data_IF_234609272516
#
_entry.id   IF_234609272516
#
_cell.length_a   1.000
_cell.length_b   1.000
_cell.length_c   1.000
_cell.angle_alpha   90.00
_cell.angle_beta   90.00
_cell.angle_gamma   90.00
#
_symmetry.space_group_name_H-M   'P 1'
#
loop_
_entity.id
_entity.type
_entity.pdbx_description
1 polymer ?
#
# COMPACT_ATOMS: atom_id res chain seq x y z
N UNK A 1 14.13 25.41 22.61
CA UNK A 1 13.55 23.94 22.00
C UNK A 1 12.05 23.79 21.07
N UNK A 2 11.10 24.77 21.94
CA UNK A 2 9.71 24.82 21.17
C UNK A 2 9.91 24.89 19.59
N UNK A 3 10.74 26.00 19.56
CA UNK A 3 11.19 26.70 17.76
C UNK A 3 11.79 25.31 17.16
N UNK A 4 12.06 24.30 17.50
CA UNK A 4 12.47 23.23 16.49
C UNK A 4 11.63 22.56 15.49
N UNK A 5 10.44 22.35 16.19
CA UNK A 5 9.60 21.89 15.47
C UNK A 5 8.94 22.85 14.55
N UNK A 6 8.79 24.14 14.98
CA UNK A 6 7.90 25.21 14.01
C UNK A 6 9.24 25.37 12.83
N UNK A 7 10.58 25.20 13.15
CA UNK A 7 11.51 25.37 12.26
C UNK A 7 11.67 24.27 10.91
N UNK A 8 10.88 23.04 11.37
CA UNK A 8 11.27 22.21 10.77
C UNK A 8 8.85 21.66 10.16
N UNK A 9 8.61 22.76 9.31
CA UNK A 9 6.97 22.43 9.18
C UNK A 9 6.67 21.38 7.76
N UNK A 10 7.95 21.39 7.08
CA UNK A 10 7.39 20.72 6.18
C UNK A 10 7.56 19.09 6.17
N UNK A 11 6.66 18.40 5.43
CA UNK A 11 6.17 16.98 5.75
C UNK A 11 7.43 16.03 5.55
N UNK A 12 8.31 15.95 5.17
CA UNK A 12 9.80 15.30 5.09
C UNK A 12 10.09 15.27 6.59
N UNK A 13 10.41 16.42 7.21
CA UNK A 13 10.70 15.90 8.52
C UNK A 13 10.42 15.21 9.84
N UNK A 14 9.26 14.95 9.57
CA UNK A 14 8.20 13.77 10.04
C UNK A 14 9.04 12.50 10.56
N UNK A 15 9.83 11.72 9.77
CA UNK A 15 10.43 10.96 10.03
C UNK A 15 11.66 11.02 10.81
N UNK A 16 12.61 12.06 10.90
CA UNK A 16 13.58 12.86 11.86
C UNK A 16 12.79 13.09 12.79
N UNK A 17 11.50 13.80 13.12
CA UNK A 17 11.09 14.18 14.07
C UNK A 17 10.30 12.86 15.38
N UNK A 18 9.89 12.18 14.74
CA UNK A 18 9.75 10.70 14.97
C UNK A 18 10.56 10.25 15.67
N UNK A 19 11.85 9.90 15.28
CA UNK A 19 13.22 9.69 15.35
C UNK A 19 13.49 10.45 16.87
N UNK A 20 14.10 11.56 16.89
CA UNK A 20 14.30 12.46 18.02
C UNK A 20 13.10 12.30 19.38
N UNK A 21 12.20 12.04 18.83
CA UNK A 21 10.93 12.07 19.93
C UNK A 21 10.99 10.31 20.67
N UNK A 22 11.99 9.56 19.85
CA UNK A 22 11.93 8.26 20.66
C UNK A 22 13.26 8.04 21.01
N UNK A 23 14.61 8.85 20.95
CA UNK A 23 15.62 9.58 21.15
C UNK A 23 15.36 10.20 22.55
N UNK A 24 14.49 10.70 22.73
CA UNK A 24 13.94 11.98 24.15
C UNK A 24 13.33 10.86 24.98
N UNK A 25 13.16 9.86 24.70
CA UNK A 25 12.02 8.63 25.43
C UNK A 25 12.89 7.86 26.12
N UNK A 26 14.13 7.08 25.41
CA UNK A 26 15.68 6.56 25.87
C UNK A 26 16.35 7.14 26.93
N UNK A 27 16.55 8.49 26.30
CA UNK A 27 17.10 9.43 27.70
C UNK A 27 16.63 9.93 28.76
N UNK A 28 15.24 9.83 28.65
CA UNK A 28 14.50 9.97 29.96
C UNK A 28 14.03 8.97 30.90
N UNK A 29 14.57 7.61 30.30
CA UNK A 29 14.93 6.42 31.02
C UNK A 29 16.03 6.34 31.72
N UNK A 30 17.44 7.24 31.54
CA UNK A 30 19.09 7.40 32.02
C UNK A 30 18.75 7.65 33.31
N UNK A 31 19.84 7.44 34.43
CA UNK A 31 19.46 7.57 35.87
C UNK A 31 19.98 9.26 36.12
N UNK A 32 20.56 10.07 35.16
CA UNK A 32 20.97 11.41 35.46
C UNK A 32 20.11 12.48 34.99
N UNK A 33 18.71 12.07 34.51
CA UNK A 33 17.99 13.12 34.08
C UNK A 33 16.94 13.46 35.04
N UNK A 34 15.89 14.35 35.54
CA UNK A 34 14.77 14.77 35.78
C UNK A 34 13.49 14.15 34.91
N UNK A 35 13.01 12.81 35.65
CA UNK A 35 12.26 12.26 34.35
C UNK A 35 10.97 13.32 34.20
N UNK A 36 10.20 13.55 35.04
CA UNK A 36 9.02 15.02 34.99
C UNK A 36 9.59 15.72 34.05
N UNK A 37 10.28 16.51 33.47
CA UNK A 37 10.81 17.45 32.62
C UNK A 37 11.00 17.02 31.24
N UNK A 38 11.56 15.80 31.14
CA UNK A 38 12.11 14.98 30.09
C UNK A 38 10.51 14.36 29.03
N UNK A 39 9.66 14.01 30.31
CA UNK A 39 8.18 13.55 29.68
C UNK A 39 7.34 14.36 29.81
N UNK A 40 7.36 15.82 29.57
CA UNK A 40 6.44 17.07 29.96
C UNK A 40 7.03 17.39 28.48
N UNK A 41 8.26 18.29 28.12
CA UNK A 41 8.96 18.07 27.41
C UNK A 41 8.21 17.37 25.95
N UNK A 42 8.20 15.59 26.15
CA UNK A 42 8.11 14.78 25.04
C UNK A 42 6.62 14.99 24.91
N UNK A 43 6.00 15.21 25.94
CA UNK A 43 4.48 15.30 25.56
C UNK A 43 4.06 16.19 24.65
N UNK A 44 4.76 17.90 25.17
CA UNK A 44 4.73 19.16 23.86
C UNK A 44 4.99 18.73 23.07
N UNK A 45 6.21 18.29 22.46
CA UNK A 45 6.80 18.59 21.04
C UNK A 45 5.46 17.15 20.19
N UNK A 46 5.38 15.87 20.85
CA UNK A 46 4.35 14.96 20.63
C UNK A 46 3.43 15.44 19.76
N UNK A 47 2.31 16.58 20.49
CA UNK A 47 1.10 17.46 20.31
C UNK A 47 1.55 18.81 18.68
N UNK A 48 3.02 18.58 18.13
CA UNK A 48 3.84 19.36 17.24
C UNK A 48 3.85 18.36 16.06
N UNK A 49 3.88 17.25 16.09
CA UNK A 49 4.14 16.11 15.39
C UNK A 49 3.39 16.16 13.79
N UNK A 50 1.96 16.90 13.93
CA UNK A 50 1.26 17.07 13.03
C UNK A 50 0.79 18.43 13.14
N UNK A 51 0.83 19.02 12.37
CA UNK A 51 0.86 20.47 11.96
C UNK A 51 -0.02 20.37 10.71
N UNK A 52 -0.38 21.99 9.99
CA UNK A 52 -1.18 22.44 8.68
C UNK A 52 -0.36 21.77 7.55
N UNK A 53 0.93 21.96 7.56
CA UNK A 53 1.82 21.23 6.30
C UNK A 53 1.97 19.70 6.67
N UNK A 54 2.63 18.92 7.79
CA UNK A 54 2.32 18.08 8.09
C UNK A 54 1.61 17.08 9.20
N UNK A 55 0.60 16.69 7.70
CA UNK A 55 -0.52 15.69 8.66
C UNK A 55 -0.18 14.27 7.65
N UNK A 56 -1.14 13.51 8.54
CA UNK A 56 -1.05 12.27 8.06
C UNK A 56 -1.04 12.05 6.28
N UNK A 57 -1.69 12.60 5.75
CA UNK A 57 -1.68 12.67 4.41
C UNK A 57 -0.03 13.02 3.31
N UNK A 58 0.27 14.83 4.36
CA UNK A 58 1.35 14.48 3.17
C UNK A 58 2.88 13.82 3.84
N UNK A 59 2.99 13.40 4.62
CA UNK A 59 3.78 12.34 5.54
C UNK A 59 4.62 11.46 4.00
N UNK A 60 5.70 11.44 3.99
CA UNK A 60 6.40 10.41 3.14
C UNK A 60 6.57 8.95 4.07
N UNK A 61 5.53 8.41 3.11
CA UNK A 61 5.29 7.07 3.68
C UNK A 61 5.53 5.87 2.93
N UNK A 62 6.33 6.13 1.78
CA UNK A 62 7.14 5.16 0.81
C UNK A 62 7.83 6.05 0.00
N UNK A 63 9.00 5.29 -0.40
CA UNK A 63 10.58 5.77 -0.91
C UNK A 63 9.93 5.84 -2.36
N UNK A 64 10.23 7.38 -3.05
CA UNK A 64 9.91 7.56 -4.67
C UNK A 64 11.76 7.27 -5.24
N UNK A 65 11.78 6.34 -6.18
CA UNK A 65 12.99 5.92 -6.64
C UNK A 65 13.26 7.45 -8.03
N UNK A 66 13.37 8.37 -7.60
CA UNK A 66 13.39 9.43 -8.23
C UNK A 66 14.65 9.96 -7.49
N UNK A 67 15.72 10.15 -8.48
CA UNK A 67 16.94 10.63 -7.88
C UNK A 67 17.55 9.68 -6.70
N UNK A 68 19.24 9.76 -7.05
CA UNK A 68 19.58 8.44 -6.36
C UNK A 68 19.59 8.85 -4.24
N UNK A 69 19.18 9.71 -3.79
CA UNK A 69 18.84 10.18 -2.71
C UNK A 69 18.05 9.08 -1.91
N UNK A 70 18.59 7.82 -0.83
CA UNK A 70 17.59 7.72 -0.13
C UNK A 70 16.51 8.19 0.51
N UNK A 71 15.50 8.99 0.10
CA UNK A 71 14.76 9.49 0.99
C UNK A 71 14.03 9.17 2.14
N UNK A 72 14.28 9.76 3.34
CA UNK A 72 13.86 9.13 4.84
C UNK A 72 12.24 9.32 5.07
N UNK A 73 11.76 7.86 5.24
CA UNK A 73 10.35 7.79 4.93
C UNK A 73 10.07 7.30 6.49
N UNK A 74 8.81 7.36 6.82
CA UNK A 74 7.77 6.92 8.19
C UNK A 74 7.42 5.86 8.25
N UNK A 75 7.78 4.93 8.91
CA UNK A 75 7.93 3.44 8.93
C UNK A 75 6.18 3.04 9.37
N UNK A 76 5.78 2.38 9.20
CA UNK A 76 4.43 1.72 10.05
C UNK A 76 4.63 1.86 11.61
N UNK A 77 5.94 0.68 12.18
CA UNK A 77 6.67 0.63 13.10
C UNK A 77 7.03 2.00 13.41
N UNK A 78 7.20 2.60 13.35
CA UNK A 78 7.52 4.51 14.16
C UNK A 78 6.21 4.91 14.28
N UNK A 79 5.01 4.82 13.98
CA UNK A 79 4.01 5.08 13.81
C UNK A 79 3.32 4.46 14.85
N UNK A 80 3.76 2.98 15.20
CA UNK A 80 2.79 2.72 16.37
C UNK A 80 3.83 2.38 17.73
N UNK A 81 4.89 2.59 17.56
CA UNK A 81 5.45 3.53 18.66
C UNK A 81 5.57 4.51 19.22
N UNK A 82 5.11 5.69 18.49
CA UNK A 82 4.65 6.68 18.42
C UNK A 82 2.99 6.86 19.05
N UNK A 83 1.83 5.80 18.46
CA UNK A 83 1.02 5.94 19.14
C UNK A 83 0.96 4.88 20.68
N UNK A 84 1.75 4.24 20.77
CA UNK A 84 2.22 3.40 22.20
C UNK A 84 2.32 4.31 23.19
N UNK A 85 3.04 5.51 22.70
CA UNK A 85 3.90 6.56 23.65
C UNK A 85 2.92 7.50 23.88
N UNK A 86 2.04 7.98 22.89
CA UNK A 86 0.94 8.96 23.14
C UNK A 86 0.09 8.85 24.59
N UNK A 87 -0.14 7.12 24.02
CA UNK A 87 -1.08 6.21 24.81
C UNK A 87 -0.35 6.54 26.96
N UNK A 88 0.86 6.68 26.89
CA UNK A 88 1.67 6.39 27.92
C UNK A 88 2.17 8.15 28.51
N UNK A 89 1.83 8.82 27.40
CA UNK A 89 1.86 10.25 27.93
C UNK A 89 0.52 11.05 27.89
N UNK A 90 -0.59 10.23 27.60
CA UNK A 90 -1.93 10.88 28.27
C UNK A 90 -2.19 10.75 29.28
N UNK A 91 -2.77 11.68 29.96
CA UNK A 91 -3.18 12.25 31.06
C UNK A 91 -4.49 12.17 31.17
N UNK A 92 -5.45 12.17 32.60
CA UNK A 92 -6.89 11.72 31.91
C UNK A 92 -7.90 13.02 32.04
N UNK A 93 -7.69 14.06 31.64
CA UNK A 93 -7.77 15.23 30.97
C UNK A 93 -8.21 15.47 29.26
N UNK A 94 -6.58 14.89 29.15
CA UNK A 94 -5.77 14.67 27.42
C UNK A 94 -5.29 13.46 27.23
N UNK A 95 -6.75 12.85 26.11
CA UNK A 95 -6.06 12.07 25.42
C UNK A 95 -5.20 11.97 24.43
N UNK A 96 -3.98 11.70 23.96
CA UNK A 96 -3.27 12.10 23.25
C UNK A 96 -3.08 10.78 22.08
N UNK A 97 -3.27 9.96 22.50
CA UNK A 97 -3.38 8.71 21.61
C UNK A 97 -4.90 8.74 20.75
N UNK A 98 -6.21 8.89 21.77
CA UNK A 98 -7.48 9.32 20.79
C UNK A 98 -7.27 10.61 19.87
N UNK A 99 -6.90 12.08 20.16
CA UNK A 99 -6.47 12.80 19.21
C UNK A 99 -5.71 12.45 18.03
N UNK A 100 -4.73 11.51 18.08
CA UNK A 100 -3.80 10.96 16.75
C UNK A 100 -4.76 10.31 16.28
N UNK A 101 -5.32 9.14 16.55
CA UNK A 101 -6.27 8.87 15.82
C UNK A 101 -7.10 9.11 15.05
N UNK A 102 -8.40 10.23 15.83
CA UNK A 102 -8.92 10.95 15.00
C UNK A 102 -8.19 11.82 13.80
N UNK A 103 -7.01 12.44 14.26
CA UNK A 103 -6.54 12.91 12.60
C UNK A 103 -6.26 11.93 11.95
N UNK A 104 -5.99 10.65 12.01
CA UNK A 104 -5.58 9.75 10.60
C UNK A 104 -6.91 10.00 10.20
N UNK A 105 -7.82 9.47 10.84
CA UNK A 105 -9.48 9.13 10.52
C UNK A 105 -9.81 10.59 9.52
N UNK A 106 -9.35 11.63 10.05
CA UNK A 106 -9.95 12.62 9.29
C UNK A 106 -9.00 13.08 7.98
N UNK A 107 -7.89 12.53 7.83
CA UNK A 107 -7.24 12.51 6.61
C UNK A 107 -7.25 11.69 5.98
N UNK A 108 -7.62 10.45 6.49
CA UNK A 108 -7.68 8.95 5.48
C UNK A 108 -8.04 9.34 4.10
N UNK A 109 -8.67 9.70 3.71
CA UNK A 109 -9.76 10.09 2.43
C UNK A 109 -8.28 10.48 1.36
N UNK A 110 -7.46 11.17 2.06
CA UNK A 110 -6.73 11.98 0.98
C UNK A 110 -5.14 10.99 0.98
N UNK A 111 -4.87 10.46 1.45
CA UNK A 111 -3.74 9.19 1.59
C UNK A 111 -3.35 9.56 -0.14
N UNK A 112 -2.16 9.32 -0.27
CA UNK A 112 -1.80 8.56 -1.44
C UNK A 112 -1.89 6.86 -1.47
N UNK A 113 -2.09 6.47 -2.79
CA UNK A 113 -2.48 5.19 -3.05
C UNK A 113 -1.52 4.29 -2.91
N UNK A 114 -0.38 4.45 -2.38
CA UNK A 114 1.21 3.76 -2.66
C UNK A 114 1.29 3.57 -1.15
N UNK A 115 0.92 4.55 -0.26
CA UNK A 115 1.02 4.96 1.25
C UNK A 115 -0.60 4.13 1.63
N UNK A 116 -1.64 3.94 1.53
CA UNK A 116 -2.68 2.61 2.04
C UNK A 116 -1.48 1.51 1.99
N UNK A 117 -1.30 0.73 0.81
CA UNK A 117 -0.64 -0.27 0.66
C UNK A 117 0.93 -0.36 1.59
N UNK A 118 1.50 0.15 1.37
CA UNK A 118 2.88 -0.15 1.93
C UNK A 118 3.68 0.41 3.32
N UNK A 119 2.24 1.53 4.12
CA UNK A 119 2.16 2.03 5.41
C UNK A 119 0.87 1.94 6.15
N UNK A 120 -0.40 2.29 5.78
CA UNK A 120 -1.33 2.13 6.67
C UNK A 120 -1.84 1.29 6.86
N UNK A 121 -1.94 0.36 5.69
CA UNK A 121 -2.46 -1.29 6.24
C UNK A 121 -1.29 -1.83 7.47
N UNK A 122 0.03 -2.00 6.68
CA UNK A 122 0.74 -2.60 7.96
C UNK A 122 0.62 -1.89 9.17
N UNK A 123 0.61 -0.62 9.39
CA UNK A 123 0.77 0.71 10.64
C UNK A 123 -0.63 -0.26 11.16
N UNK A 124 -1.96 -0.89 10.77
CA UNK A 124 -3.32 -0.69 11.38
C UNK A 124 -2.84 -2.40 11.78
N UNK A 125 -2.34 -3.19 10.95
CA UNK A 125 -1.99 -4.54 11.22
C UNK A 125 -1.15 -4.53 12.89
N UNK A 126 -0.10 -3.60 12.69
CA UNK A 126 0.56 -3.70 14.08
C UNK A 126 -0.27 -2.80 15.13
N UNK A 127 -0.38 -1.91 15.04
CA UNK A 127 -1.09 -0.68 15.83
C UNK A 127 -2.32 -1.79 17.00
N UNK A 128 -3.24 -2.46 16.09
CA UNK A 128 -4.39 -2.96 16.70
C UNK A 128 -3.79 -4.14 17.72
N UNK A 129 -2.82 -5.04 17.51
CA UNK A 129 -2.42 -5.84 18.55
C UNK A 129 -1.65 -5.49 20.05
N UNK A 130 -0.61 -4.46 19.69
CA UNK A 130 -0.37 -3.44 20.24
C UNK A 130 -0.79 -2.84 21.54
N UNK A 131 -2.27 -2.05 20.61
CA UNK A 131 -2.91 -1.62 21.47
C UNK A 131 -3.94 -2.61 22.75
N UNK A 132 -4.06 -3.52 22.40
CA UNK A 132 -4.49 -5.09 23.18
C UNK A 132 -3.89 -5.03 24.36
N UNK A 133 -2.37 -5.24 23.85
CA UNK A 133 -1.37 -6.16 24.60
C UNK A 133 -1.61 -4.77 26.06
N UNK A 134 -2.26 -3.74 25.95
CA UNK A 134 -1.90 -3.23 26.99
C UNK A 134 -2.94 -2.68 27.20
N UNK A 135 -4.20 -3.30 27.19
CA UNK A 135 -5.58 -3.45 27.77
C UNK A 135 -6.29 -2.40 27.07
N UNK A 136 -5.93 -1.77 25.78
CA UNK A 136 -6.78 -0.49 25.75
C UNK A 136 -8.15 -1.20 24.37
N UNK A 137 -9.32 -0.68 24.83
CA UNK A 137 -10.25 -1.33 24.56
C UNK A 137 -10.80 -0.99 22.83
N UNK A 138 -10.21 -1.70 22.05
CA UNK A 138 -10.48 -1.38 20.26
C UNK A 138 -12.01 -1.25 20.03
N UNK A 139 -12.38 -1.62 20.71
CA UNK A 139 -14.39 -2.17 20.32
C UNK A 139 -15.04 -0.65 20.55
N UNK A 140 -14.25 0.56 20.44
CA UNK A 140 -14.87 1.90 20.55
C UNK A 140 -15.46 2.50 18.76
N UNK A 141 -16.16 3.42 18.71
CA UNK A 141 -16.30 4.20 17.36
C UNK A 141 -15.32 4.16 16.92
N UNK A 142 -13.93 5.21 17.59
CA UNK A 142 -12.96 5.71 17.08
C UNK A 142 -12.16 4.86 16.46
N UNK A 143 -11.79 3.72 16.97
CA UNK A 143 -11.05 2.66 16.38
C UNK A 143 -11.67 2.01 15.13
N UNK A 144 -13.00 1.88 15.31
CA UNK A 144 -13.92 0.68 14.04
C UNK A 144 -13.96 1.90 13.09
N UNK A 145 -14.20 3.19 13.27
CA UNK A 145 -14.34 4.63 12.58
C UNK A 145 -12.59 4.33 11.26
N UNK A 146 -11.44 4.33 12.14
CA UNK A 146 -10.21 3.87 11.68
C UNK A 146 -10.25 2.55 10.41
N UNK A 147 -10.44 1.07 10.81
CA UNK A 147 -10.63 0.47 10.49
C UNK A 147 -11.46 0.37 9.21
N UNK A 148 -12.69 0.84 9.18
CA UNK A 148 -13.34 0.85 7.89
C UNK A 148 -13.35 2.40 7.17
N UNK A 149 -12.71 2.95 7.44
CA UNK A 149 -12.43 3.94 6.28
C UNK A 149 -10.89 3.55 5.68
N UNK A 150 -9.89 2.95 6.55
CA UNK A 150 -8.97 2.25 5.29
C UNK A 150 -9.44 1.71 4.70
N UNK A 151 -10.10 0.46 5.05
CA UNK A 151 -10.88 -0.67 4.38
C UNK A 151 -11.49 -0.04 3.44
N UNK A 152 -12.09 0.98 3.41
CA UNK A 152 -13.31 1.76 2.44
C UNK A 152 -12.25 2.15 1.25
N UNK A 153 -11.01 3.12 1.92
CA UNK A 153 -9.87 3.37 1.14
C UNK A 153 -9.28 1.99 0.21
N UNK A 154 -9.06 1.58 0.53
CA UNK A 154 -8.92 0.27 0.09
C UNK A 154 -9.10 -0.37 -1.17
N UNK A 155 -10.64 -0.73 -0.66
CA UNK A 155 -11.70 -0.76 -2.13
C UNK A 155 -11.50 0.03 -3.10
N UNK A 156 -11.60 1.25 -2.78
CA UNK A 156 -11.75 2.62 -3.67
C UNK A 156 -10.36 2.46 -4.69
N UNK A 157 -9.24 2.09 -4.35
CA UNK A 157 -7.46 1.95 -4.59
C UNK A 157 -7.80 0.64 -5.53
N UNK A 158 -8.63 -0.42 -4.53
CA UNK A 158 -8.65 -1.68 -5.98
C UNK A 158 -9.35 -1.99 -6.79
N UNK A 159 -10.58 -0.75 -6.58
CA UNK A 159 -11.57 -0.90 -8.19
C UNK A 159 -11.64 -2.47 -8.25
N UNK A 160 -12.72 -2.49 -9.43
CA UNK A 160 -13.54 -3.53 -9.61
C UNK A 160 -12.30 -4.46 -10.47
N UNK A 161 -12.93 -6.24 -10.25
CA UNK A 161 -11.81 -6.70 -11.14
C UNK A 161 -11.49 -6.64 -12.94
N UNK A 162 -10.79 -6.08 -13.35
CA UNK A 162 -10.61 -6.19 -14.83
C UNK A 162 -11.08 -7.05 -15.52
N UNK A 163 -12.17 -6.92 -16.21
CA UNK A 163 -13.07 -7.63 -17.39
C UNK A 163 -12.53 -7.57 -18.75
N UNK A 164 -12.84 -8.62 -19.55
CA UNK A 164 -12.73 -8.10 -21.04
C UNK A 164 -14.11 -7.95 -21.38
N UNK A 165 -13.21 -6.19 -21.90
CA UNK A 165 -14.39 -5.55 -22.42
C UNK A 165 -14.42 -5.70 -24.02
N UNK A 166 -15.87 -6.63 -24.36
CA UNK A 166 -16.34 -6.71 -25.98
C UNK A 166 -16.31 -5.74 -26.93
N UNK A 167 -16.58 -4.69 -26.39
CA UNK A 167 -16.17 -3.49 -26.98
C UNK A 167 -15.12 -2.36 -27.20
N UNK A 168 -13.98 -3.47 -26.81
CA UNK A 168 -12.72 -2.75 -26.62
C UNK A 168 -12.29 -2.74 -28.21
N UNK A 169 -12.06 -1.88 -29.18
CA UNK A 169 -11.39 -2.38 -30.42
C UNK A 169 -10.34 -3.01 -30.37
N UNK A 170 -10.08 -4.34 -31.29
CA UNK A 170 -8.62 -4.92 -30.74
C UNK A 170 -8.13 -4.26 -32.28
N UNK A 171 -6.39 -3.37 -31.88
CA UNK A 171 -5.55 -3.30 -32.67
C UNK A 171 -5.62 -3.81 -33.78
N UNK A 172 -5.52 -3.56 -35.20
CA UNK A 172 -5.84 -4.42 -36.27
C UNK A 172 -4.33 -4.24 -36.94
N UNK A 173 -3.26 -5.00 -37.34
CA UNK A 173 -2.22 -4.78 -38.05
C UNK A 173 -2.82 -5.33 -39.26
N UNK A 174 -2.93 -4.13 -40.05
CA UNK A 174 -3.90 -4.22 -41.40
C UNK A 174 -2.48 -4.96 -42.46
N UNK A 175 -1.45 -4.58 -42.65
CA UNK A 175 -0.56 -5.81 -43.25
C UNK A 175 -0.40 -6.53 -43.33
N UNK A 176 -0.75 -7.60 -44.63
CA UNK A 176 -1.01 -8.92 -44.85
C UNK A 176 0.83 -9.87 -44.92
N UNK A 177 1.81 -9.21 -44.71
CA UNK A 177 3.04 -9.85 -45.19
C UNK A 177 3.29 -10.79 -44.26
N UNK A 178 3.96 -11.98 -44.07
CA UNK A 178 4.15 -13.09 -43.61
C UNK A 178 5.15 -12.75 -42.12
N UNK A 179 5.90 -11.72 -42.12
CA UNK A 179 6.25 -11.11 -40.62
C UNK A 179 5.24 -10.56 -39.92
N UNK A 180 4.05 -9.56 -40.51
CA UNK A 180 2.70 -8.94 -40.08
C UNK A 180 1.98 -10.36 -39.87
N UNK A 181 1.58 -11.54 -40.25
CA UNK A 181 0.80 -12.81 -39.76
C UNK A 181 1.40 -13.40 -38.67
N UNK A 182 3.07 -13.76 -38.40
CA UNK A 182 3.40 -13.96 -37.46
C UNK A 182 3.09 -13.65 -35.68
N UNK A 183 3.48 -11.88 -36.24
CA UNK A 183 2.98 -10.88 -35.15
C UNK A 183 1.62 -10.76 -35.09
N UNK A 184 0.76 -11.05 -35.79
CA UNK A 184 -0.74 -11.55 -35.45
C UNK A 184 -1.09 -12.61 -34.68
N UNK A 185 -0.69 -13.73 -35.27
CA UNK A 185 -0.23 -14.79 -34.35
C UNK A 185 0.00 -14.98 -32.99
N UNK A 186 0.83 -14.09 -32.93
CA UNK A 186 1.86 -14.29 -31.45
C UNK A 186 0.73 -13.17 -30.23
N UNK A 187 -0.50 -11.91 -31.37
CA UNK A 187 -0.26 -10.96 -30.37
C UNK A 187 -1.88 -11.72 -30.06
N UNK A 188 -2.27 -12.60 -30.82
CA UNK A 188 -3.88 -13.02 -30.37
C UNK A 188 -3.72 -14.25 -29.23
N UNK A 189 -2.26 -14.45 -29.07
CA UNK A 189 -1.99 -16.01 -28.12
C UNK A 189 -1.87 -15.56 -26.74
N UNK A 190 -2.84 -15.89 -25.79
CA UNK A 190 -2.86 -15.49 -24.56
C UNK A 190 -1.59 -16.11 -24.03
N UNK A 191 -1.45 -17.30 -23.58
CA UNK A 191 0.00 -17.72 -23.38
C UNK A 191 0.91 -17.55 -23.29
N UNK A 192 1.16 -16.72 -24.82
CA UNK A 192 2.64 -15.46 -25.19
C UNK A 192 2.54 -14.47 -24.91
N UNK A 193 3.59 -14.02 -24.24
CA UNK A 193 3.62 -12.59 -23.58
C UNK A 193 5.08 -12.22 -24.18
N UNK A 194 6.08 -13.05 -24.19
CA UNK A 194 6.87 -12.67 -25.40
C UNK A 194 7.05 -13.55 -26.60
N UNK A 195 6.94 -12.42 -27.60
CA UNK A 195 7.67 -12.70 -28.79
C UNK A 195 8.75 -12.55 -29.51
N UNK A 196 9.45 -13.52 -30.09
CA UNK A 196 11.11 -13.12 -30.83
C UNK A 196 11.45 -13.55 -32.06
N UNK A 197 11.13 -12.20 -32.92
CA UNK A 197 11.30 -12.20 -34.22
C UNK A 197 12.72 -11.97 -34.66
N UNK A 198 13.80 -13.16 -35.09
CA UNK A 198 14.78 -13.11 -35.73
C UNK A 198 14.37 -12.50 -37.51
N UNK A 199 15.09 -11.38 -37.34
CA UNK A 199 14.79 -10.87 -38.92
C UNK A 199 16.00 -9.04 -39.41
N UNK A 200 16.04 -8.84 -40.99
CA UNK A 200 16.59 -8.23 -41.21
C UNK A 200 16.25 -6.68 -40.60
N UNK A 201 17.32 -6.00 -40.71
CA UNK A 201 16.73 -4.81 -40.10
C UNK A 201 15.71 -3.76 -40.57
N UNK A 202 15.37 -3.95 -41.95
CA UNK A 202 14.02 -3.63 -42.71
C UNK A 202 13.12 -4.17 -42.54
N UNK A 203 12.67 -5.90 -42.46
CA UNK A 203 11.52 -6.27 -41.84
C UNK A 203 11.31 -6.39 -40.07
N UNK A 204 12.44 -5.86 -39.45
CA UNK A 204 12.45 -5.79 -38.18
C UNK A 204 11.47 -4.03 -38.03
N UNK A 205 11.96 -3.21 -38.72
CA UNK A 205 11.57 -1.89 -38.57
C UNK A 205 10.25 -1.86 -38.97
N UNK A 206 9.51 -2.57 -40.08
CA UNK A 206 8.33 -3.03 -40.77
C UNK A 206 7.51 -3.34 -39.55
N UNK A 207 8.02 -4.02 -38.64
CA UNK A 207 6.97 -4.94 -37.02
C UNK A 207 7.12 -3.53 -36.24
N UNK A 208 8.06 -2.74 -36.05
CA UNK A 208 8.25 -2.44 -35.24
C UNK A 208 7.09 -1.26 -35.16
N UNK A 209 7.44 -0.20 -36.88
CA UNK A 209 6.25 0.54 -37.03
C UNK A 209 4.79 0.19 -36.62
N UNK A 210 4.90 -1.23 -36.98
CA UNK A 210 2.80 -1.67 -37.13
C UNK A 210 2.51 -1.76 -35.71
N UNK A 211 3.69 -1.60 -35.09
CA UNK A 211 2.95 -1.76 -33.49
C UNK A 211 3.23 0.01 -32.68
N UNK A 212 3.20 1.01 -33.18
CA UNK A 212 3.33 2.31 -32.97
C UNK A 212 1.68 3.27 -32.99
N UNK A 213 0.76 2.18 -33.40
CA UNK A 213 -0.70 2.39 -33.76
C UNK A 213 -1.43 2.48 -32.58
N UNK A 214 -2.41 3.18 -31.86
CA UNK A 214 -2.74 3.30 -30.91
C UNK A 214 -3.60 2.04 -30.69
N UNK A 215 -2.87 1.47 -29.42
CA UNK A 215 -3.59 -0.02 -28.78
C UNK A 215 -2.88 -1.00 -28.67
N UNK A 216 -1.66 -0.56 -29.41
CA UNK A 216 -0.53 -1.92 -28.87
C UNK A 216 0.04 -1.76 -27.47
N UNK A 217 -0.50 -2.15 -26.48
CA UNK A 217 0.88 -2.05 -25.44
C UNK A 217 1.76 -3.13 -25.23
N UNK A 218 2.98 -3.19 -26.12
CA UNK A 218 4.15 -3.80 -25.99
C UNK A 218 5.32 -3.32 -25.62
N UNK A 219 6.39 -3.51 -24.86
CA UNK A 219 7.62 -2.91 -24.63
C UNK A 219 7.88 -3.76 -26.21
N UNK A 220 9.47 -2.81 -26.74
CA UNK A 220 9.74 -3.41 -28.05
C UNK A 220 11.57 -3.59 -27.64
N UNK A 221 12.21 -4.64 -27.92
CA UNK A 221 13.68 -4.36 -27.69
C UNK A 221 14.32 -5.06 -28.96
N UNK A 222 15.35 -4.59 -29.51
CA UNK A 222 16.21 -4.99 -30.26
C UNK A 222 17.74 -5.88 -29.51
N UNK A 223 17.76 -7.07 -29.65
CA UNK A 223 18.44 -7.90 -29.01
C UNK A 223 19.80 -8.04 -30.34
N UNK A 224 20.89 -7.76 -29.68
CA UNK A 224 21.81 -7.45 -30.95
C UNK A 224 22.92 -8.46 -31.35
N UNK A 225 22.33 -9.75 -30.41
CA UNK A 225 23.13 -11.15 -30.81
C UNK A 225 22.79 -12.07 -31.66
N UNK A 226 23.69 -12.34 -32.20
CA UNK A 226 24.04 -12.80 -33.79
C UNK A 226 23.82 -12.39 -34.87
N UNK A 227 23.63 -13.02 -36.26
CA UNK A 227 22.76 -12.34 -37.16
C UNK A 227 21.77 -13.25 -37.89
N UNK A 228 20.89 -12.87 -38.43
CA UNK A 228 20.40 -11.55 -38.05
C UNK A 228 19.88 -11.06 -36.85
N UNK A 229 19.71 -9.68 -36.52
CA UNK A 229 19.64 -9.54 -34.57
C UNK A 229 17.52 -9.60 -34.24
N UNK A 230 17.23 -9.88 -32.83
CA UNK A 230 15.95 -10.60 -33.02
C UNK A 230 15.39 -9.32 -32.08
N UNK A 231 14.22 -8.95 -32.35
CA UNK A 231 13.36 -8.17 -32.34
C UNK A 231 12.43 -9.03 -30.99
N UNK A 232 12.03 -8.31 -29.83
CA UNK A 232 11.64 -8.64 -28.73
C UNK A 232 10.38 -7.66 -28.53
N UNK A 233 9.22 -8.37 -28.56
CA UNK A 233 7.90 -7.68 -28.33
C UNK A 233 7.51 -8.59 -27.15
N UNK A 234 7.33 -7.51 -26.07
CA UNK A 234 6.63 -7.59 -24.50
C UNK A 234 5.16 -7.03 -24.51
N UNK A 235 4.08 -8.29 -24.29
CA UNK A 235 2.51 -7.54 -24.09
C UNK A 235 2.94 -7.43 -22.91
N UNK A 236 2.87 -5.63 -22.40
CA UNK A 236 2.29 -5.32 -21.24
C UNK A 236 0.89 -5.13 -20.65
N UNK A 237 0.19 -5.13 -21.15
CA UNK A 237 -1.51 -5.33 -20.59
C UNK A 237 -2.32 -6.13 -21.59
N UNK A 238 -2.02 -7.91 -21.08
CA UNK A 238 -2.75 -8.75 -21.60
C UNK A 238 -3.80 -8.69 -20.16
N UNK A 239 -5.50 -8.99 -20.94
CA UNK A 239 -6.48 -8.95 -19.23
C UNK A 239 -5.64 -9.77 -18.60
N UNK A 240 -4.92 -11.12 -18.55
CA UNK A 240 -4.63 -11.67 -17.70
C UNK A 240 -3.48 -11.06 -16.99
N UNK A 241 -2.42 -10.06 -17.82
CA UNK A 241 -1.59 -9.21 -16.76
C UNK A 241 -2.56 -8.10 -15.64
N UNK A 242 -3.29 -7.64 -16.12
CA UNK A 242 -4.36 -7.11 -15.20
C UNK A 242 -5.08 -7.36 -14.34
N UNK A 243 -5.57 -8.56 -14.76
CA UNK A 243 -5.66 -9.44 -13.01
C UNK A 243 -5.18 -10.03 -12.57
N UNK A 244 -3.98 -10.48 -13.39
CA UNK A 244 -3.05 -10.98 -11.81
C UNK A 244 -2.35 -9.38 -11.12
N UNK A 245 -2.35 -8.43 -11.61
CA UNK A 245 -1.88 -7.55 -11.07
C UNK A 245 -2.62 -6.62 -10.16
N UNK A 246 -4.35 -6.64 -9.87
CA UNK A 246 -5.32 -6.87 -9.65
C UNK A 246 -5.30 -7.62 -8.66
N UNK A 247 -5.28 -9.16 -8.76
CA UNK A 247 -4.93 -10.26 -7.34
C UNK A 247 -3.76 -9.44 -6.62
N UNK A 248 -2.48 -9.44 -6.97
CA UNK A 248 -1.17 -8.81 -6.61
C UNK A 248 -1.86 -8.32 -5.25
N UNK A 249 -2.36 -6.56 -6.01
CA UNK A 249 -2.67 -5.50 -4.95
C UNK A 249 -3.61 -5.85 -4.05
N UNK A 250 -4.71 -6.53 -4.64
CA UNK A 250 -5.66 -7.23 -3.70
C UNK A 250 -5.23 -7.69 -2.27
N UNK A 251 -4.19 -8.85 -2.54
CA UNK A 251 -3.53 -9.42 -1.69
C UNK A 251 -2.51 -8.46 -0.45
N UNK A 252 -1.53 -7.72 -1.59
CA UNK A 252 -1.09 -6.66 -0.69
C UNK A 252 -2.08 -5.93 0.21
N UNK A 253 -2.97 -5.43 -0.17
CA UNK A 253 -4.65 -4.71 0.24
C UNK A 253 -5.35 -5.46 2.03
N UNK A 254 -5.27 -6.79 1.77
CA UNK A 254 -6.35 -7.48 2.39
C UNK A 254 -5.30 -8.62 3.32
N UNK A 255 -4.45 -9.24 2.14
CA UNK A 255 -4.19 -10.16 3.56
C UNK A 255 -3.44 -9.65 4.38
N UNK A 256 -2.66 -8.98 4.99
CA UNK A 256 -2.10 -8.51 6.02
C UNK A 256 -3.17 -8.49 7.04
N UNK A 257 -4.43 -7.99 6.92
CA UNK A 257 -5.63 -7.46 7.80
C UNK A 257 -6.30 -8.91 8.42
N UNK A 258 -6.05 -10.02 7.03
CA UNK A 258 -6.55 -11.83 7.20
C UNK A 258 -5.79 -11.66 8.27
N UNK A 259 -4.42 -12.13 7.76
CA UNK A 259 -3.20 -12.68 8.94
C UNK A 259 -2.49 -12.51 9.88
N UNK A 260 -2.39 -10.95 10.05
CA UNK A 260 -1.92 -10.23 11.45
C UNK A 260 -3.07 -9.97 12.52
N UNK A 261 -4.20 -9.59 12.37
CA UNK A 261 -5.33 -9.04 13.00
C UNK A 261 -6.22 -10.63 13.47
N UNK A 262 -5.84 -10.84 14.64
CA UNK A 262 -7.24 -11.88 15.15
C UNK A 262 -8.84 -11.62 14.52
N UNK A 263 -9.38 -12.85 14.65
CA UNK A 263 -10.86 -13.24 13.31
C UNK A 263 -11.74 -12.11 14.42
N UNK A 264 -11.62 -12.59 15.96
CA UNK A 264 -12.42 -11.65 16.83
C UNK A 264 -12.25 -9.79 17.03
N UNK A 265 -10.99 -9.67 16.92
CA UNK A 265 -10.86 -8.18 16.57
C UNK A 265 -10.89 -7.35 15.11
N UNK A 266 -10.31 -8.27 14.44
CA UNK A 266 -11.61 -7.62 12.90
C UNK A 266 -12.70 -7.92 13.12
N UNK A 267 -13.55 -8.58 13.97
CA UNK A 267 -15.13 -8.32 14.04
C UNK A 267 -15.13 -7.32 14.78
N UNK A 268 -14.53 -7.00 15.94
CA UNK A 268 -14.75 -6.17 16.63
C UNK A 268 -14.44 -4.31 15.97
N UNK A 269 -13.49 -4.43 15.06
CA UNK A 269 -12.98 -3.55 14.24
C UNK A 269 -14.23 -2.73 13.05
N UNK A 270 -14.72 -4.09 12.35
CA UNK A 270 -15.20 -3.96 10.92
C UNK A 270 -16.54 -4.37 11.11
N UNK A 271 -17.13 -4.81 12.04
CA UNK A 271 -18.54 -5.68 12.51
C UNK A 271 -18.13 -7.15 12.06
N UNK A 272 -18.98 -8.00 12.11
CA UNK A 272 -19.14 -9.26 11.17
C UNK A 272 -19.39 -9.64 9.60
N UNK A 273 -19.94 -8.84 8.72
CA UNK A 273 -19.88 -8.50 7.72
C UNK A 273 -18.81 -7.97 7.36
N UNK A 274 -17.85 -7.01 7.73
CA UNK A 274 -16.71 -6.45 6.77
C UNK A 274 -15.42 -7.20 7.74
N UNK A 275 -15.29 -8.14 8.66
CA UNK A 275 -14.61 -9.55 8.98
C UNK A 275 -14.52 -10.34 7.52
N UNK A 276 -15.68 -10.25 7.44
CA UNK A 276 -16.03 -11.69 6.73
C UNK A 276 -15.34 -11.36 5.41
N UNK A 277 -15.72 -9.76 4.68
CA UNK A 277 -15.56 -9.68 3.26
C UNK A 277 -13.64 -9.40 3.34
N UNK A 278 -12.86 -9.18 4.53
CA UNK A 278 -11.78 -9.27 4.30
C UNK A 278 -10.90 -10.47 4.30
N UNK A 279 -11.65 -11.47 5.38
CA UNK A 279 -11.32 -12.97 5.22
C UNK A 279 -11.23 -13.32 3.63
N UNK A 280 -12.34 -13.44 3.35
CA UNK A 280 -12.23 -13.67 1.43
C UNK A 280 -11.28 -12.87 0.39
N UNK A 281 -11.06 -11.81 1.03
CA UNK A 281 -10.19 -10.59 -0.08
C UNK A 281 -8.82 -11.69 -0.05
N UNK A 282 -8.86 -11.23 1.39
CA UNK A 282 -7.31 -12.15 2.01
C UNK A 282 -7.02 -13.46 2.06
N UNK A 283 -7.96 -14.10 0.97
CA UNK A 283 -7.88 -15.44 0.67
C UNK A 283 -7.67 -17.15 1.87
N UNK A 284 -8.25 -16.31 2.74
CA UNK A 284 -8.97 -16.73 4.24
C UNK A 284 -9.88 -17.66 3.61
N UNK A 285 -9.70 -18.54 3.12
CA UNK A 285 -11.29 -19.48 2.83
C UNK A 285 -11.57 -20.08 4.81
N UNK A 286 -12.58 -19.47 4.62
CA UNK A 286 -13.21 -20.31 5.55
C UNK A 286 -13.87 -21.75 5.20
N UNK A 287 -13.18 -22.96 5.70
CA UNK A 287 -13.70 -24.11 5.77
C UNK A 287 -14.99 -24.11 6.09
N UNK A 288 -16.34 -24.32 4.97
CA UNK A 288 -17.35 -24.79 5.65
C UNK A 288 -17.75 -26.06 6.96
N UNK A 289 -18.05 -25.18 8.12
CA UNK A 289 -18.44 -26.30 8.97
C UNK A 289 -18.57 -27.51 8.46
N UNK A 290 -18.44 -28.77 8.55
CA UNK A 290 -18.74 -30.16 8.83
C UNK A 290 -19.80 -30.24 9.88
N UNK A 291 -21.36 -29.90 9.26
CA UNK A 291 -22.17 -30.00 10.22
C UNK A 291 -22.38 -31.64 10.49
N UNK A 292 -21.94 -31.47 11.84
CA UNK A 292 -21.84 -33.03 12.40
C UNK A 292 -23.73 -33.40 12.53
N UNK A 293 -24.07 -33.80 11.35
CA UNK A 293 -25.67 -34.85 11.69
C UNK A 293 -25.54 -35.87 12.43
N UNK A 294 -25.41 -36.02 13.72
CA UNK A 294 -25.56 -37.34 14.59
C UNK A 294 -27.26 -37.43 14.61
N UNK A 295 -28.05 -37.83 14.02
CA UNK A 295 -29.52 -38.65 14.28
C UNK A 295 -29.13 -40.15 14.74
N UNK A 296 -29.66 -40.20 15.43
CA UNK A 296 -30.29 -41.79 16.46
C UNK A 296 -29.93 -42.68 14.88
#
# INVERSE_FOLDING_TARGET
>A
MTLLFEAFPQSQAAAFLLGLLSQLKTLGTAPQLLISDTTELRRRLSLRLFNNERTPSTIITHSSKRGGEKQIVVTPQALVEFACDLHELSKDTDDLLESFILQINVHCPNFPGEGIRKAWIPFLCQLIPALVSRSISINTPLYQQLGRQLVKYGDEKLGPCPQPDPNTPRPRIRCPCSDCVSLKRFLRDPNQVVGRFQLPQARRNHIYESLDEPGFDCIRKTEHIGRPHTLIVTKRLTLENKIKDWKDLRFEIYGPLAQNIQPELLEALLGVQGATVVQSLGGIQQEPAVSTTRAN
#
